data_IF_593292897541
#
_entry.id   IF_593292897541
#
_cell.length_a   1.000
_cell.length_b   1.000
_cell.length_c   1.000
_cell.angle_alpha   90.00
_cell.angle_beta   90.00
_cell.angle_gamma   90.00
#
_symmetry.space_group_name_H-M   'P 1'
#
loop_
_entity.id
_entity.type
_entity.pdbx_description
1 polymer ?
#
# COMPACT_ATOMS: atom_id res chain seq x y z
N UNK A 1 15.83 51.88 -1.24
CA UNK A 1 14.31 52.06 -1.31
C UNK A 1 13.74 52.98 0.04
N UNK A 2 13.13 53.92 0.37
CA UNK A 2 12.58 54.56 1.20
C UNK A 2 11.65 53.51 1.32
N UNK A 3 10.71 54.63 3.03
CA UNK A 3 10.03 53.80 3.78
C UNK A 3 8.78 53.17 3.26
N UNK A 4 8.60 54.81 2.28
CA UNK A 4 6.96 54.35 1.63
C UNK A 4 7.36 53.28 0.38
N UNK A 5 8.12 52.93 -0.38
CA UNK A 5 8.39 52.57 -1.23
C UNK A 5 8.43 50.88 -0.49
N UNK A 6 8.89 50.83 0.33
CA UNK A 6 9.06 49.19 1.17
C UNK A 6 7.49 48.75 1.68
N UNK A 7 6.45 50.12 2.12
CA UNK A 7 5.21 49.66 2.34
C UNK A 7 4.53 49.23 0.80
N UNK A 8 4.56 50.39 -0.24
CA UNK A 8 4.16 49.91 -1.33
C UNK A 8 4.52 48.60 -2.19
N UNK A 9 5.48 47.79 -1.67
CA UNK A 9 6.14 46.82 -2.45
C UNK A 9 5.35 45.44 -1.30
N UNK A 10 5.00 45.80 0.05
CA UNK A 10 4.78 45.01 0.92
C UNK A 10 3.26 44.71 0.16
N UNK A 11 2.57 45.54 -0.14
CA UNK A 11 0.95 46.07 -0.30
C UNK A 11 0.65 45.64 -1.48
N UNK A 12 2.02 45.42 -2.87
CA UNK A 12 1.59 44.60 -4.08
C UNK A 12 1.73 43.23 -3.75
N UNK A 13 3.00 42.96 -3.11
CA UNK A 13 3.17 41.09 -2.49
C UNK A 13 1.91 40.55 -1.72
N UNK A 14 0.94 41.38 -1.11
CA UNK A 14 0.14 40.76 -0.54
C UNK A 14 -1.28 40.40 -1.48
N UNK A 15 -1.55 41.49 -1.93
CA UNK A 15 -2.88 41.43 -3.07
C UNK A 15 -2.26 40.62 -4.47
N UNK A 16 -0.80 40.03 -4.29
CA UNK A 16 -0.27 39.14 -5.77
C UNK A 16 -0.15 37.94 -4.44
N UNK A 17 -0.22 37.85 -3.46
CA UNK A 17 -0.71 36.57 -2.58
C UNK A 17 -2.02 36.15 -2.63
N UNK A 18 -3.17 37.12 -2.66
CA UNK A 18 -4.95 37.06 -2.45
C UNK A 18 -4.95 37.52 -3.80
N UNK A 19 -4.64 36.86 -4.75
CA UNK A 19 -5.48 36.49 -6.03
C UNK A 19 -7.03 36.44 -5.89
N UNK A 20 -7.77 37.09 -6.09
CA UNK A 20 -9.78 37.04 -5.85
C UNK A 20 -10.00 36.41 -7.43
N UNK A 21 -10.44 35.55 -6.95
CA UNK A 21 -10.81 34.49 -8.39
C UNK A 21 -12.57 34.41 -8.47
N UNK A 22 -13.44 35.02 -9.03
CA UNK A 22 -15.00 35.03 -9.35
C UNK A 22 -14.93 33.34 -9.63
N UNK A 23 -15.57 32.70 -9.09
CA UNK A 23 -15.82 31.09 -9.21
C UNK A 23 -17.49 31.06 -8.77
N UNK A 24 -18.11 30.66 -9.99
CA UNK A 24 -19.15 30.02 -9.79
C UNK A 24 -19.42 29.27 -8.55
N UNK A 25 -20.36 28.48 -8.00
CA UNK A 25 -20.65 27.37 -7.02
C UNK A 25 -20.54 26.10 -7.35
N UNK A 26 -20.80 26.24 -8.89
CA UNK A 26 -20.97 24.62 -9.15
C UNK A 26 -19.27 24.58 -9.49
N UNK A 27 -18.48 25.37 -10.18
CA UNK A 27 -16.82 25.49 -10.64
C UNK A 27 -16.11 24.98 -9.31
N UNK A 28 -17.01 25.71 -8.19
CA UNK A 28 -15.80 25.50 -6.99
C UNK A 28 -16.38 24.29 -6.13
N UNK A 29 -17.37 23.51 -6.24
CA UNK A 29 -17.88 22.02 -6.19
C UNK A 29 -17.37 21.27 -6.38
N UNK A 30 -17.14 21.20 -8.29
CA UNK A 30 -16.46 20.09 -9.15
C UNK A 30 -14.88 20.51 -8.60
N UNK A 31 -14.10 21.54 -8.57
CA UNK A 31 -13.16 21.51 -8.23
C UNK A 31 -12.73 20.89 -6.74
N UNK A 32 -13.70 20.97 -5.83
CA UNK A 32 -13.37 20.06 -4.39
C UNK A 32 -13.45 18.61 -4.16
N UNK A 33 -14.72 18.58 -5.15
CA UNK A 33 -15.05 16.83 -5.69
C UNK A 33 -13.63 16.32 -5.96
N UNK A 34 -13.15 16.74 -6.98
CA UNK A 34 -12.30 16.48 -7.72
C UNK A 34 -11.03 16.34 -6.80
N UNK A 35 -10.53 17.45 -6.12
CA UNK A 35 -9.29 17.27 -5.23
C UNK A 35 -9.20 16.43 -4.14
N UNK A 36 -10.78 16.10 -3.83
CA UNK A 36 -10.79 14.90 -2.42
C UNK A 36 -10.87 13.76 -2.96
N UNK A 37 -11.62 13.49 -4.74
CA UNK A 37 -11.62 12.45 -5.08
C UNK A 37 -10.23 11.79 -5.14
N UNK A 38 -9.60 12.87 -5.75
CA UNK A 38 -8.07 12.02 -5.78
C UNK A 38 -7.44 11.86 -4.34
N UNK A 39 -7.40 12.57 -4.16
CA UNK A 39 -6.78 12.36 -2.21
C UNK A 39 -7.66 11.19 -1.70
N UNK A 40 -9.07 10.68 -1.93
CA UNK A 40 -8.90 9.77 -1.42
C UNK A 40 -8.70 8.42 -2.19
N UNK A 41 -8.62 8.74 -3.16
CA UNK A 41 -7.76 7.29 -4.16
C UNK A 41 -6.61 7.04 -3.57
N UNK A 42 -5.64 8.34 -3.30
CA UNK A 42 -4.38 8.24 -2.99
C UNK A 42 -4.42 7.32 -1.50
N UNK A 43 -4.90 8.13 -0.50
CA UNK A 43 -5.64 7.32 0.57
C UNK A 43 -5.72 5.65 0.95
N UNK A 44 -6.64 5.64 -0.03
CA UNK A 44 -7.07 4.34 -0.41
C UNK A 44 -6.05 3.16 -0.87
N UNK A 45 -5.07 3.64 -1.87
CA UNK A 45 -3.96 3.07 -2.08
C UNK A 45 -2.96 3.10 -1.40
N UNK A 46 -2.25 3.73 -0.51
CA UNK A 46 -1.38 3.96 0.89
C UNK A 46 -2.12 2.78 1.59
N UNK A 47 -2.88 2.86 1.94
CA UNK A 47 -3.77 1.85 3.16
C UNK A 47 -3.70 0.46 2.25
N UNK A 48 -4.25 0.27 1.07
CA UNK A 48 -3.91 -0.89 0.39
C UNK A 48 -2.33 -1.64 0.17
N UNK A 49 -1.72 -0.71 0.03
CA UNK A 49 -0.35 -1.29 -0.23
C UNK A 49 0.45 -1.36 1.36
N UNK A 50 0.23 -1.05 2.24
CA UNK A 50 0.02 -1.16 3.77
C UNK A 50 -0.34 -2.33 4.41
N UNK A 51 -1.18 -2.59 3.95
CA UNK A 51 -2.02 -4.10 4.18
C UNK A 51 -1.14 -4.95 3.32
N UNK A 52 -0.99 -4.88 2.23
CA UNK A 52 0.07 -5.89 1.58
C UNK A 52 0.71 -5.84 2.17
N UNK A 53 2.14 -5.10 1.96
CA UNK A 53 3.14 -5.39 2.82
C UNK A 53 3.05 -5.75 3.86
N UNK A 54 2.02 -5.35 4.67
CA UNK A 54 2.17 -6.06 6.58
C UNK A 54 1.41 -7.84 5.69
N UNK A 55 0.70 -8.33 4.78
CA UNK A 55 0.18 -9.36 4.79
C UNK A 55 1.72 -9.91 4.22
N UNK A 56 2.46 -9.41 3.57
CA UNK A 56 3.67 -10.54 2.82
C UNK A 56 4.65 -10.28 4.06
N UNK A 57 4.97 -9.85 5.19
CA UNK A 57 5.74 -9.80 6.30
C UNK A 57 5.28 -10.74 6.98
N UNK A 58 3.95 -11.19 7.04
CA UNK A 58 3.37 -11.82 7.60
C UNK A 58 3.42 -13.39 6.88
N UNK A 59 3.54 -13.47 6.01
CA UNK A 59 3.63 -14.54 5.40
C UNK A 59 4.82 -15.45 5.04
N UNK A 60 5.89 -14.53 5.43
CA UNK A 60 7.28 -14.89 5.06
C UNK A 60 7.20 -15.04 6.86
N UNK A 61 7.24 -14.26 8.05
CA UNK A 61 7.80 -14.58 8.97
C UNK A 61 7.61 -15.53 10.03
N UNK A 62 5.80 -15.45 9.98
CA UNK A 62 5.54 -16.47 10.95
C UNK A 62 5.53 -18.07 10.42
N UNK A 63 6.11 -18.65 9.30
CA UNK A 63 6.21 -19.94 8.49
C UNK A 63 8.15 -20.05 8.91
N UNK A 64 8.86 -18.78 9.08
CA UNK A 64 10.29 -18.93 8.89
C UNK A 64 10.23 -19.28 10.99
N UNK A 65 9.76 -18.58 12.31
CA UNK A 65 9.39 -18.82 13.02
C UNK A 65 8.95 -20.60 13.17
N UNK A 66 7.81 -20.66 12.73
CA UNK A 66 7.56 -22.76 12.67
C UNK A 66 8.62 -23.10 12.49
N UNK A 67 9.54 -23.24 11.57
CA UNK A 67 10.57 -23.65 11.50
C UNK A 67 11.71 -23.59 11.79
N UNK A 68 11.86 -22.64 12.41
CA UNK A 68 13.21 -22.54 13.66
C UNK A 68 13.03 -23.49 14.43
N UNK A 69 11.81 -23.66 15.05
CA UNK A 69 11.35 -23.52 16.40
C UNK A 69 10.96 -25.54 16.52
N UNK A 70 10.47 -25.80 15.16
CA UNK A 70 9.87 -27.22 14.87
C UNK A 70 10.41 -27.97 14.07
N UNK A 71 11.18 -27.58 13.11
CA UNK A 71 11.57 -28.50 11.83
C UNK A 71 13.31 -28.16 11.76
N UNK A 72 14.00 -27.49 11.95
CA UNK A 72 14.98 -27.11 11.63
C UNK A 72 15.87 -26.31 12.80
N UNK A 73 15.27 -26.55 13.80
CA UNK A 73 16.30 -26.41 15.84
C UNK A 73 17.90 -26.29 15.84
N UNK A 74 17.96 -26.71 14.91
CA UNK A 74 19.51 -27.02 14.75
C UNK A 74 20.43 -26.22 13.91
N UNK A 75 19.76 -26.22 12.68
CA UNK A 75 20.40 -25.51 11.09
C UNK A 75 19.82 -25.02 10.42
N UNK A 76 19.09 -23.97 11.13
CA UNK A 76 17.55 -23.31 10.35
C UNK A 76 18.95 -21.74 10.31
N UNK A 77 20.00 -21.93 10.42
CA UNK A 77 20.97 -20.56 10.11
C UNK A 77 21.57 -20.66 8.88
N UNK A 78 21.55 -22.32 8.27
CA UNK A 78 22.11 -22.67 6.91
C UNK A 78 20.95 -22.91 5.91
N UNK A 79 19.76 -23.32 6.35
CA UNK A 79 18.33 -23.65 6.03
C UNK A 79 17.52 -22.51 5.33
N UNK A 80 17.21 -21.71 6.14
CA UNK A 80 16.39 -20.31 6.22
C UNK A 80 17.16 -19.60 4.97
N UNK A 81 18.27 -19.40 4.34
CA UNK A 81 18.73 -18.59 3.21
C UNK A 81 17.91 -19.16 2.00
N UNK A 82 18.43 -20.50 2.19
CA UNK A 82 17.55 -21.40 0.85
C UNK A 82 16.13 -21.36 0.70
N UNK A 83 15.77 -21.46 1.94
CA UNK A 83 14.08 -21.57 2.13
C UNK A 83 13.38 -20.30 1.15
N UNK A 84 13.86 -18.69 2.07
CA UNK A 84 13.95 -17.64 1.66
C UNK A 84 13.96 -17.58 0.03
N UNK A 85 14.85 -18.36 -0.87
CA UNK A 85 15.14 -17.77 -2.05
C UNK A 85 14.37 -18.04 -3.05
N UNK A 86 13.68 -19.57 -2.42
CA UNK A 86 12.42 -20.65 -2.96
C UNK A 86 11.71 -19.58 -3.38
N UNK A 87 11.05 -19.57 -1.85
CA UNK A 87 9.97 -18.48 -1.71
C UNK A 87 9.66 -17.32 -2.58
N UNK A 88 11.00 -16.35 -2.28
CA UNK A 88 10.99 -15.33 -3.52
C UNK A 88 10.84 -16.01 -5.21
N UNK A 89 11.35 -16.97 -5.57
CA UNK A 89 11.58 -17.48 -6.74
C UNK A 89 9.78 -18.07 -6.88
N UNK A 90 8.84 -18.53 -6.01
CA UNK A 90 7.94 -18.91 -6.50
C UNK A 90 6.91 -17.72 -6.45
N UNK A 91 7.40 -16.36 -5.74
CA UNK A 91 6.75 -15.10 -5.38
C UNK A 91 6.23 -14.76 -7.33
N UNK A 92 7.71 -14.66 -8.01
CA UNK A 92 8.06 -14.36 -9.23
C UNK A 92 7.32 -15.01 -10.08
N UNK A 93 7.61 -16.29 -9.80
CA UNK A 93 6.69 -17.02 -11.13
C UNK A 93 5.35 -16.58 -11.03
N UNK A 94 4.66 -16.53 -9.74
CA UNK A 94 3.13 -16.20 -10.18
C UNK A 94 2.92 -15.26 -10.60
N UNK A 95 3.79 -14.01 -10.13
CA UNK A 95 3.98 -12.52 -10.85
C UNK A 95 4.14 -12.78 -12.73
N UNK A 96 4.79 -13.41 -12.93
CA UNK A 96 5.25 -13.61 -14.22
C UNK A 96 3.68 -14.31 -14.80
N UNK A 97 2.39 -15.25 -14.24
CA UNK A 97 1.45 -15.65 -14.67
C UNK A 97 2.44 -17.19 -15.04
N UNK A 98 3.03 -17.89 -14.35
CA UNK A 98 3.87 -19.76 -14.44
C UNK A 98 3.54 -20.21 -13.59
N UNK A 99 2.73 -19.64 -12.48
CA UNK A 99 2.60 -20.59 -11.36
C UNK A 99 0.96 -19.47 -11.08
N UNK A 100 0.18 -21.33 -11.13
CA UNK A 100 -1.78 -20.47 -11.02
C UNK A 100 -1.96 -20.76 -9.29
N UNK A 101 -2.54 -19.64 -8.95
CA UNK A 101 -2.98 -19.46 -7.43
C UNK A 101 -4.24 -20.26 -7.08
N UNK A 102 -4.85 -20.53 -7.96
CA UNK A 102 -6.11 -21.36 -7.15
C UNK A 102 -5.73 -22.74 -7.32
N UNK A 103 -4.88 -23.60 -8.04
CA UNK A 103 -4.41 -24.45 -7.63
C UNK A 103 -3.42 -24.91 -6.47
N UNK A 104 -2.73 -23.95 -6.38
CA UNK A 104 -1.95 -24.01 -4.70
C UNK A 104 -2.92 -23.56 -3.30
N UNK A 105 -4.37 -22.63 -3.85
CA UNK A 105 -5.07 -22.97 -2.87
C UNK A 105 -5.97 -24.50 -2.58
N UNK A 106 -5.93 -25.05 -3.59
CA UNK A 106 -6.31 -26.29 -3.81
C UNK A 106 -5.59 -27.11 -2.61
N UNK A 107 -3.92 -26.73 -3.20
CA UNK A 107 -3.17 -27.69 -2.38
C UNK A 107 -3.15 -27.40 -1.04
N UNK A 108 -3.25 -26.18 -0.44
CA UNK A 108 -3.40 -25.81 0.71
C UNK A 108 -4.60 -26.27 1.57
N UNK A 109 -5.70 -26.53 0.77
CA UNK A 109 -6.72 -27.22 1.43
C UNK A 109 -6.82 -28.65 1.43
N UNK A 110 -5.98 -29.03 0.81
CA UNK A 110 -5.59 -30.17 0.80
C UNK A 110 -4.65 -31.41 1.64
N UNK A 111 -3.51 -30.68 1.60
CA UNK A 111 -3.14 -31.21 2.82
C UNK A 111 -2.47 -30.06 3.74
N UNK A 112 -2.86 -28.71 3.51
CA UNK A 112 -2.80 -27.59 4.94
C UNK A 112 -3.97 -28.22 5.77
N UNK A 113 -5.54 -28.19 5.16
CA UNK A 113 -6.70 -28.62 5.43
C UNK A 113 -7.26 -27.11 5.91
N UNK A 114 -6.61 -26.19 5.62
CA UNK A 114 -7.29 -24.82 5.91
C UNK A 114 -7.52 -24.16 4.25
N UNK A 115 -8.77 -23.40 4.51
CA UNK A 115 -9.52 -22.77 3.75
C UNK A 115 -9.40 -21.45 3.70
N UNK A 116 -8.83 -20.46 2.70
CA UNK A 116 -9.15 -18.96 2.64
C UNK A 116 -10.02 -18.65 2.12
N UNK A 117 -11.07 -17.74 2.89
CA UNK A 117 -12.34 -17.31 1.90
C UNK A 117 -11.97 -16.15 2.47
N UNK A 118 -12.60 -15.65 1.39
CA UNK A 118 -12.37 -13.92 0.78
C UNK A 118 -13.50 -13.71 1.38
N UNK A 119 -13.14 -12.79 2.63
CA UNK A 119 -14.17 -12.21 3.73
C UNK A 119 -14.35 -10.94 2.82
N UNK A 120 -15.63 -10.68 2.42
CA UNK A 120 -16.68 -9.87 1.71
C UNK A 120 -16.37 -8.57 2.90
N UNK A 121 -16.03 -7.59 3.23
CA UNK A 121 -15.49 -6.49 4.35
C UNK A 121 -17.46 -5.93 4.11
N UNK A 122 -17.93 -6.83 4.55
CA UNK A 122 -19.35 -6.17 5.53
C UNK A 122 -18.81 -4.35 5.59
N UNK A 123 -19.03 -3.65 4.62
CA UNK A 123 -19.59 -2.51 4.85
C UNK A 123 -20.90 -2.13 5.40
N UNK A 124 -20.84 -1.72 6.38
CA UNK A 124 -21.84 -1.36 7.43
C UNK A 124 -21.27 0.36 7.60
#
# INVERSE_FOLDING_TARGET
MGRAERRRAQKLEQKAKTATYNLTKAQLDAAVREQVGKELERIKQEATDDAVNTAMVLLLTLPLEVLMDHYWTKSYAKRIPKFTELVLEYYERWQNGELDMEKLKEDLWEYGGVKLVESEGEAT
#
